data_IF_380231930204
#
_entry.id   IF_380231930204
#
_cell.length_a   1.000
_cell.length_b   1.000
_cell.length_c   1.000
_cell.angle_alpha   90.00
_cell.angle_beta   90.00
_cell.angle_gamma   90.00
#
_symmetry.space_group_name_H-M   'P 1'
#
loop_
_entity.id
_entity.type
_entity.pdbx_description
1 polymer ?
#
# COMPACT_ATOMS: atom_id res chain seq x y z
N UNK A 1 14.06 -4.40 24.68
CA UNK A 1 12.56 -4.28 23.93
C UNK A 1 12.58 -3.34 22.20
N UNK A 2 12.35 -3.66 21.33
CA UNK A 2 12.21 -3.51 19.82
C UNK A 2 12.00 -2.42 19.46
N UNK A 3 12.68 -0.92 19.26
CA UNK A 3 12.46 0.10 18.78
C UNK A 3 11.53 0.38 17.36
N UNK A 4 11.82 -1.11 16.63
CA UNK A 4 10.77 -1.33 15.48
C UNK A 4 9.65 -1.75 15.76
N UNK A 5 9.08 -2.40 17.28
CA UNK A 5 8.00 -2.11 17.07
C UNK A 5 6.85 -0.91 17.44
N UNK A 6 7.48 -0.20 18.41
CA UNK A 6 6.92 1.43 18.46
C UNK A 6 7.00 1.97 17.31
N UNK A 7 8.19 2.10 15.75
CA UNK A 7 7.92 2.37 14.33
C UNK A 7 6.87 1.89 13.96
N UNK A 8 6.58 0.57 13.72
CA UNK A 8 5.54 -0.73 13.35
C UNK A 8 3.95 -0.03 13.73
N UNK A 9 3.89 0.09 15.21
CA UNK A 9 2.56 0.74 15.53
C UNK A 9 2.44 1.87 15.35
N UNK A 10 3.36 3.34 15.05
CA UNK A 10 3.08 3.96 14.97
C UNK A 10 2.70 4.54 13.10
N UNK A 11 3.59 3.80 12.59
CA UNK A 11 3.33 3.78 11.11
C UNK A 11 1.45 2.99 10.33
N UNK A 12 1.36 1.74 11.39
CA UNK A 12 0.04 1.26 11.07
C UNK A 12 -0.87 2.11 11.55
N UNK A 13 -0.73 3.06 13.02
CA UNK A 13 -1.93 4.13 13.33
C UNK A 13 -1.86 5.30 12.19
N UNK A 14 -0.75 5.67 12.05
CA UNK A 14 -0.78 7.11 11.13
C UNK A 14 -1.75 6.78 9.67
N UNK A 15 -1.49 5.43 9.22
CA UNK A 15 -2.04 5.03 7.95
C UNK A 15 -3.41 4.22 8.56
N UNK A 16 -3.97 4.11 9.43
CA UNK A 16 -5.39 4.21 9.68
C UNK A 16 -6.04 5.51 9.92
N UNK A 17 -5.18 6.70 9.70
CA UNK A 17 -6.09 8.16 9.90
C UNK A 17 -6.15 8.74 8.48
N UNK A 18 -5.20 8.02 7.62
CA UNK A 18 -5.38 8.25 5.96
C UNK A 18 -6.65 8.88 5.42
N UNK A 19 -7.46 7.57 6.03
CA UNK A 19 -8.80 7.88 4.95
C UNK A 19 -9.47 8.75 5.33
N UNK A 20 -9.43 9.45 6.73
CA UNK A 20 -10.40 10.69 7.16
C UNK A 20 -9.50 12.02 6.46
N UNK A 21 -8.12 12.02 6.23
CA UNK A 21 -7.49 12.93 5.83
C UNK A 21 -8.26 12.99 4.38
N UNK A 22 -8.15 12.24 3.48
CA UNK A 22 -8.38 11.98 2.36
C UNK A 22 -10.19 12.31 2.08
N UNK A 23 -11.30 11.58 2.85
CA UNK A 23 -12.54 12.83 2.91
C UNK A 23 -12.26 13.91 3.20
N UNK A 24 -11.26 14.76 4.29
CA UNK A 24 -11.63 16.24 4.06
C UNK A 24 -10.79 16.61 3.17
N UNK A 25 -10.61 16.06 2.35
CA UNK A 25 -9.93 16.61 0.70
C UNK A 25 -10.51 16.60 -0.05
N UNK A 26 -11.89 15.97 -0.20
CA UNK A 26 -12.94 15.27 -1.23
C UNK A 26 -13.06 16.37 -2.20
N UNK A 27 -12.80 17.59 -2.11
CA UNK A 27 -13.06 18.59 -2.84
C UNK A 27 -12.26 18.40 -4.23
N UNK A 28 -10.93 17.92 -3.88
CA UNK A 28 -9.23 18.54 -4.49
C UNK A 28 -9.42 16.97 -5.47
N UNK A 29 -9.32 17.29 -6.50
CA UNK A 29 -9.06 16.07 -7.35
C UNK A 29 -8.02 14.62 -7.24
N UNK A 30 -8.39 13.55 -7.38
CA UNK A 30 -6.96 13.07 -6.83
C UNK A 30 -6.09 13.18 -7.30
N UNK A 31 -5.79 13.61 -8.63
CA UNK A 31 -4.38 13.46 -9.41
C UNK A 31 -3.66 15.01 -8.80
N UNK A 32 -4.26 16.18 -8.41
CA UNK A 32 -3.70 17.33 -7.73
C UNK A 32 -3.51 16.74 -6.56
N UNK A 33 -3.69 15.75 -5.51
CA UNK A 33 -3.56 15.38 -4.52
C UNK A 33 -2.48 14.08 -4.36
N UNK A 34 -2.39 13.51 -5.77
CA UNK A 34 -1.17 12.58 -6.10
C UNK A 34 0.32 13.26 -6.69
N UNK A 35 -0.76 14.39 -7.25
CA UNK A 35 1.13 15.44 -7.61
C UNK A 35 1.87 16.15 -6.36
N UNK A 36 1.09 16.36 -5.57
CA UNK A 36 1.66 17.34 -4.46
C UNK A 36 1.89 16.21 -3.57
N UNK A 37 1.76 14.97 -3.66
CA UNK A 37 2.31 13.99 -2.83
C UNK A 37 3.36 13.72 -3.11
N UNK A 38 4.10 13.59 -4.44
CA UNK A 38 4.99 13.22 -4.98
C UNK A 38 6.21 14.23 -4.79
N UNK A 39 5.90 15.37 -5.49
CA UNK A 39 6.22 16.72 -5.07
C UNK A 39 7.02 16.53 -3.74
N UNK A 40 6.42 16.87 -2.37
CA UNK A 40 6.58 16.46 -1.40
C UNK A 40 7.55 15.50 -1.28
N UNK A 41 7.41 14.32 -1.19
CA UNK A 41 7.82 13.23 -1.22
C UNK A 41 9.50 13.63 -2.25
N UNK A 42 9.48 13.59 -3.04
CA UNK A 42 11.00 14.59 -3.55
C UNK A 42 11.92 15.30 -2.92
N UNK A 43 10.85 16.35 -2.42
CA UNK A 43 11.59 17.28 -2.02
C UNK A 43 12.49 16.72 -0.46
N UNK A 44 11.76 15.98 0.57
CA UNK A 44 12.04 15.45 1.58
C UNK A 44 13.08 14.48 0.90
N UNK A 45 12.98 13.75 -0.17
CA UNK A 45 14.27 12.41 -0.36
C UNK A 45 15.00 13.29 -0.93
N UNK A 46 15.58 14.57 -1.24
CA UNK A 46 16.51 15.10 -1.80
C UNK A 46 17.10 15.94 -0.92
N UNK A 47 16.22 16.17 0.25
CA UNK A 47 17.21 16.54 1.56
C UNK A 47 18.15 16.10 2.55
N UNK A 48 17.14 14.40 2.43
CA UNK A 48 18.02 13.52 3.43
C UNK A 48 19.09 13.11 2.36
N UNK A 49 19.08 12.77 1.28
CA UNK A 49 19.91 12.90 0.49
C UNK A 49 20.99 13.56 0.17
N UNK A 50 20.64 14.79 0.63
CA UNK A 50 21.50 16.04 0.60
C UNK A 50 22.84 15.82 2.05
N UNK A 51 21.99 15.80 2.91
CA UNK A 51 22.30 15.13 4.33
C UNK A 51 23.27 14.21 4.77
N UNK A 52 22.68 12.96 3.89
CA UNK A 52 23.71 11.76 3.85
C UNK A 52 24.67 11.95 2.81
N UNK A 53 24.94 12.82 2.26
CA UNK A 53 26.16 12.90 1.33
C UNK A 53 26.65 11.78 0.16
N UNK A 54 25.65 10.78 -0.14
CA UNK A 54 25.27 9.96 -0.80
C UNK A 54 25.29 9.51 -1.95
N UNK A 55 25.89 10.06 -3.33
CA UNK A 55 25.30 10.00 -4.71
C UNK A 55 25.49 9.09 -5.39
N UNK A 56 26.32 7.99 -4.74
CA UNK A 56 26.90 6.34 -5.68
C UNK A 56 25.43 6.18 -6.06
N UNK A 57 24.28 6.39 -5.99
CA UNK A 57 23.21 5.50 -6.27
C UNK A 57 22.79 6.02 -7.45
N UNK A 58 22.91 7.16 -7.90
CA UNK A 58 22.88 8.20 -9.02
C UNK A 58 23.51 7.11 -10.62
N UNK A 59 24.55 6.63 -9.94
CA UNK A 59 25.17 5.60 -11.17
C UNK A 59 24.43 4.54 -12.03
N UNK A 60 24.16 3.83 -10.56
CA UNK A 60 23.21 2.96 -10.74
C UNK A 60 22.15 3.26 -11.34
N UNK A 61 21.70 3.90 -10.94
CA UNK A 61 19.77 4.44 -11.38
C UNK A 61 20.20 4.88 -12.99
N UNK A 62 21.19 5.45 -13.53
CA UNK A 62 21.48 5.83 -15.06
C UNK A 62 21.55 4.88 -15.70
N UNK A 63 21.73 3.69 -15.43
CA UNK A 63 21.48 2.36 -16.01
C UNK A 63 20.63 2.20 -16.80
N UNK A 64 20.81 1.72 -18.19
CA UNK A 64 18.78 1.93 -18.96
C UNK A 64 17.68 0.99 -18.73
N UNK A 65 18.83 -0.34 -18.20
CA UNK A 65 17.87 -1.87 -17.73
C UNK A 65 17.33 -1.48 -16.32
N UNK A 66 17.90 -0.40 -15.07
CA UNK A 66 17.62 -0.06 -13.91
C UNK A 66 16.69 0.76 -13.85
N UNK A 67 16.90 2.12 -15.00
CA UNK A 67 16.26 3.17 -14.84
C UNK A 67 14.76 2.63 -16.08
N UNK A 68 14.59 1.92 -16.91
CA UNK A 68 13.42 1.29 -16.95
C UNK A 68 12.71 0.59 -16.10
N UNK A 69 13.21 0.27 -14.96
CA UNK A 69 12.36 -0.51 -13.85
C UNK A 69 12.08 -0.12 -12.68
N UNK A 70 12.52 1.39 -12.91
CA UNK A 70 12.56 1.96 -11.69
C UNK A 70 10.69 2.97 -12.41
N UNK A 71 11.18 3.06 -13.47
CA UNK A 71 9.77 4.22 -14.43
C UNK A 71 9.24 3.06 -14.35
N UNK A 72 8.85 1.88 -14.82
CA UNK A 72 7.40 0.72 -14.73
C UNK A 72 7.46 0.48 -13.24
N UNK A 73 7.86 0.73 -11.91
CA UNK A 73 7.86 0.43 -10.99
C UNK A 73 7.36 1.54 -10.09
N UNK A 74 7.89 2.98 -10.05
CA UNK A 74 7.26 4.29 -10.51
C UNK A 74 5.47 4.41 -10.70
N UNK A 75 5.61 4.19 -11.94
CA UNK A 75 4.30 3.90 -12.98
C UNK A 75 2.98 2.81 -12.12
N UNK A 76 3.65 2.05 -11.80
CA UNK A 76 2.81 1.07 -11.25
C UNK A 76 2.12 1.17 -9.81
N UNK A 77 3.21 2.39 -8.77
CA UNK A 77 2.76 2.51 -7.68
C UNK A 77 2.22 3.62 -7.64
N UNK A 78 2.61 4.56 -9.15
CA UNK A 78 1.76 5.84 -9.00
C UNK A 78 -0.01 5.47 -9.36
N UNK A 79 -0.27 4.45 -10.59
CA UNK A 79 -1.69 4.23 -10.47
C UNK A 79 -2.39 2.97 -9.64
N UNK A 80 -1.07 2.63 -8.57
CA UNK A 80 -2.29 1.89 -7.09
C UNK A 80 -2.54 3.13 -6.02
N UNK A 81 -1.67 4.41 -5.86
CA UNK A 81 -1.68 5.20 -5.41
C UNK A 81 -3.39 6.01 -5.85
N UNK A 82 -2.79 6.29 -7.62
CA UNK A 82 -4.30 7.01 -7.64
C UNK A 82 -5.84 6.46 -7.48
N UNK A 83 -5.57 4.73 -7.76
CA UNK A 83 -6.81 3.95 -8.10
C UNK A 83 -7.06 4.50 -6.36
N UNK A 84 -6.05 4.45 -5.36
CA UNK A 84 -6.54 4.17 -4.17
C UNK A 84 -7.35 5.31 -3.44
N UNK A 85 -6.44 6.87 -4.06
CA UNK A 85 -7.10 8.13 -3.60
C UNK A 85 -8.58 8.21 -4.50
N UNK A 86 -8.95 7.99 -5.85
CA UNK A 86 -10.05 7.87 -6.31
C UNK A 86 -10.91 7.73 -5.83
N UNK A 87 -10.33 6.20 -5.15
CA UNK A 87 -11.48 5.59 -4.95
C UNK A 87 -12.30 5.61 -3.48
N UNK A 88 -11.33 6.10 -2.13
CA UNK A 88 -11.22 6.99 -1.53
C UNK A 88 -12.30 8.00 -1.42
N UNK A 89 -12.08 8.93 -2.27
CA UNK A 89 -13.19 10.20 -2.71
C UNK A 89 -14.33 9.98 -3.50
N UNK A 90 -14.55 9.18 -3.55
CA UNK A 90 -15.72 8.43 -4.47
C UNK A 90 -16.57 7.28 -3.70
N UNK A 91 -16.27 7.74 -2.38
CA UNK A 91 -17.30 6.86 -1.20
C UNK A 91 -16.78 5.73 -1.38
N UNK A 92 -16.16 5.04 -1.86
CA UNK A 92 -15.56 3.24 -2.36
C UNK A 92 -14.57 2.98 -1.06
N UNK A 93 -14.42 3.78 0.25
CA UNK A 93 -13.42 3.77 1.16
C UNK A 93 -13.78 2.01 1.80
N UNK A 94 -15.00 1.75 1.99
CA UNK A 94 -15.12 0.32 2.23
C UNK A 94 -14.26 -0.89 1.42
N UNK A 95 -15.21 -0.25 0.43
CA UNK A 95 -14.11 -1.38 -0.89
C UNK A 95 -13.06 -1.36 -0.61
N UNK A 96 -12.35 -0.27 -0.65
CA UNK A 96 -10.53 -0.28 -0.65
C UNK A 96 -10.07 -0.88 0.56
N UNK A 97 -10.82 -0.49 1.29
CA UNK A 97 -10.11 -1.06 2.82
C UNK A 97 -10.71 -2.55 3.34
N UNK A 98 -11.66 -3.06 2.52
CA UNK A 98 -11.48 -4.76 1.84
C UNK A 98 -10.95 -5.26 1.18
N UNK A 99 -10.03 -4.45 0.33
CA UNK A 99 -9.21 -5.15 -0.21
C UNK A 99 -7.59 -5.36 0.49
N UNK A 100 -7.44 -4.20 1.02
CA UNK A 100 -6.16 -4.21 2.59
C UNK A 100 -6.34 -5.45 2.81
N UNK A 101 -7.38 -5.69 3.26
CA UNK A 101 -7.98 -6.89 4.52
C UNK A 101 -7.68 -8.31 4.02
N UNK A 102 -8.14 -8.36 2.42
CA UNK A 102 -8.10 -9.47 1.11
C UNK A 102 -6.71 -9.89 1.18
N UNK A 103 -5.84 -8.49 0.95
CA UNK A 103 -3.85 -8.73 0.76
C UNK A 103 -2.99 -9.46 1.68
N UNK A 104 -3.44 -9.86 2.58
CA UNK A 104 -2.86 -10.54 3.60
C UNK A 104 -2.96 -12.38 3.14
N UNK A 105 -4.26 -12.25 2.86
CA UNK A 105 -4.77 -13.88 2.50
C UNK A 105 -4.54 -14.45 1.22
N UNK A 106 -4.11 -13.12 0.19
CA UNK A 106 -3.70 -13.46 -1.26
C UNK A 106 -2.06 -13.83 -0.75
N UNK A 107 -1.38 -12.79 -0.05
CA UNK A 107 0.16 -13.25 -0.01
C UNK A 107 0.36 -14.44 1.05
N UNK A 108 -0.81 -15.31 1.62
CA UNK A 108 -0.64 -16.27 2.25
C UNK A 108 -0.86 -17.49 1.39
N UNK A 109 -1.36 -17.51 0.58
CA UNK A 109 -2.01 -18.22 -0.44
C UNK A 109 -1.26 -18.16 -1.68
N UNK A 110 0.10 -17.33 -1.94
CA UNK A 110 0.79 -17.03 -3.08
C UNK A 110 2.14 -17.76 -2.18
N UNK A 111 2.64 -17.62 -0.68
CA UNK A 111 3.28 -17.90 0.04
C UNK A 111 3.37 -19.82 -0.12
N UNK A 112 2.39 -20.15 0.48
CA UNK A 112 1.85 -22.07 0.13
C UNK A 112 2.15 -22.29 -1.13
N UNK A 113 1.56 -21.43 -2.03
CA UNK A 113 1.31 -22.38 -3.61
C UNK A 113 2.40 -21.97 -4.42
N UNK A 114 3.29 -21.01 -4.62
CA UNK A 114 4.36 -20.54 -5.15
C UNK A 114 5.59 -20.88 -4.54
N UNK A 115 5.66 -20.25 -3.37
CA UNK A 115 7.10 -20.72 -2.35
C UNK A 115 7.03 -21.85 -1.76
N UNK A 116 5.81 -22.73 -1.69
CA UNK A 116 5.98 -23.72 -0.92
C UNK A 116 6.32 -23.63 0.70
N UNK A 117 5.81 -22.69 1.70
CA UNK A 117 6.07 -22.25 2.52
C UNK A 117 5.16 -22.89 3.72
N UNK A 118 5.86 -23.45 4.47
CA UNK A 118 4.60 -24.73 5.44
C UNK A 118 4.46 -23.78 6.70
N UNK A 119 3.09 -23.49 6.98
CA UNK A 119 2.27 -22.72 8.31
C UNK A 119 2.21 -23.60 9.19
N UNK A 120 2.40 -23.35 9.97
CA UNK A 120 2.43 -23.76 11.93
C UNK A 120 0.56 -23.90 12.02
N UNK A 121 0.37 -25.07 12.65
CA UNK A 121 -1.04 -25.34 13.09
C UNK A 121 -1.80 -24.01 13.75
N UNK A 122 -1.00 -22.92 14.24
CA UNK A 122 -1.62 -21.85 15.12
C UNK A 122 -1.56 -20.96 13.60
N UNK A 123 -1.02 -20.31 12.92
CA UNK A 123 -1.16 -19.51 12.17
C UNK A 123 -2.26 -19.89 10.61
N UNK A 124 -2.15 -21.54 10.62
CA UNK A 124 -3.35 -21.68 9.97
C UNK A 124 -5.11 -21.02 10.45
N UNK A 125 -5.31 -21.32 11.33
CA UNK A 125 -6.26 -20.58 12.55
C UNK A 125 -6.31 -19.18 12.43
N UNK A 126 -5.04 -18.61 12.57
CA UNK A 126 -5.21 -17.31 11.93
C UNK A 126 -5.52 -16.91 10.74
N UNK A 127 -5.20 -17.53 9.94
CA UNK A 127 -5.70 -17.43 8.41
C UNK A 127 -7.09 -17.79 8.18
N UNK A 128 -7.66 -18.72 9.26
CA UNK A 128 -9.17 -19.12 9.26
C UNK A 128 -9.94 -17.70 9.82
N UNK A 129 -9.73 -16.99 10.49
CA UNK A 129 -10.20 -16.02 11.03
C UNK A 129 -9.87 -14.59 10.44
N UNK A 130 -9.03 -14.58 9.80
CA UNK A 130 -9.21 -13.47 8.67
C UNK A 130 -9.72 -14.23 7.66
N UNK A 131 -9.80 -14.95 6.82
CA UNK A 131 -11.31 -15.35 5.73
C UNK A 131 -12.21 -15.34 6.29
N UNK A 132 -12.96 -15.55 7.32
CA UNK A 132 -14.13 -15.19 7.85
C UNK A 132 -14.57 -14.24 7.84
N UNK A 133 -13.49 -13.04 8.42
CA UNK A 133 -14.02 -11.38 8.48
C UNK A 133 -14.32 -11.00 7.06
N UNK A 134 -12.97 -11.56 5.80
CA UNK A 134 -13.33 -11.11 5.20
C UNK A 134 -14.32 -11.44 3.90
N UNK A 135 -15.03 -12.19 4.30
CA UNK A 135 -16.25 -13.22 4.11
C UNK A 135 -17.44 -12.50 4.59
N UNK A 136 -17.22 -12.10 5.99
CA UNK A 136 -18.23 -11.53 6.55
C UNK A 136 -18.08 -10.34 5.69
N UNK A 137 -17.27 -9.14 5.76
CA UNK A 137 -17.23 -7.87 5.11
C UNK A 137 -17.97 -8.24 3.72
N UNK A 138 -17.28 -9.09 2.61
CA UNK A 138 -17.57 -9.53 1.40
C UNK A 138 -19.47 -10.00 1.12
N UNK A 139 -19.86 -10.79 1.73
CA UNK A 139 -22.10 -11.02 1.89
C UNK A 139 -22.05 -9.48 2.41
N UNK A 140 -21.37 -8.94 3.77
CA UNK A 140 -22.01 -7.42 3.54
C UNK A 140 -22.09 -6.64 2.71
N UNK A 141 -20.98 -6.42 2.26
CA UNK A 141 -20.84 -5.27 1.04
C UNK A 141 -21.28 -5.87 -0.19
N UNK A 142 -21.79 -6.61 -0.50
CA UNK A 142 -22.21 -7.41 -1.78
C UNK A 142 -21.92 -6.68 -3.02
N UNK A 143 -20.66 -7.09 -2.94
CA UNK A 143 -19.92 -6.95 -3.86
C UNK A 143 -17.98 -7.51 -3.89
N UNK A 144 -17.77 -7.92 -4.69
CA UNK A 144 -16.54 -8.16 -5.07
C UNK A 144 -15.57 -6.51 -5.51
N UNK A 145 -14.48 -6.80 -4.21
CA UNK A 145 -13.86 -5.75 -4.46
C UNK A 145 -12.53 -5.16 -5.34
N UNK A 146 -13.18 -5.20 -6.52
CA UNK A 146 -12.22 -5.04 -7.43
C UNK A 146 -11.10 -3.71 -7.61
N UNK A 147 -11.33 -3.05 -6.82
CA UNK A 147 -10.35 -1.86 -6.47
C UNK A 147 -9.01 -2.58 -5.87
N UNK A 148 -9.48 -3.64 -5.16
CA UNK A 148 -8.52 -4.53 -4.50
C UNK A 148 -7.23 -5.49 -5.34
N UNK A 149 -7.63 -5.37 -6.51
CA UNK A 149 -6.97 -6.02 -7.87
C UNK A 149 -5.96 -5.43 -8.27
N UNK A 150 -6.04 -3.92 -8.45
CA UNK A 150 -5.37 -2.94 -8.93
C UNK A 150 -4.41 -2.26 -7.90
#
# INVERSE_FOLDING_TARGET
>A
MQRGIWYGLFTYAAWGLLPIYWKALSTVPALEILANRVIWSLLLALLILLVRRNWSWLREARRPDVFVIYIAAAGLLAINWFVYIWAVNDGHVVETSLGYFINPLVNVVLGVLIFHETLRPFQWGAVGIAALGVLYLTVTYGALPWIALT
#
